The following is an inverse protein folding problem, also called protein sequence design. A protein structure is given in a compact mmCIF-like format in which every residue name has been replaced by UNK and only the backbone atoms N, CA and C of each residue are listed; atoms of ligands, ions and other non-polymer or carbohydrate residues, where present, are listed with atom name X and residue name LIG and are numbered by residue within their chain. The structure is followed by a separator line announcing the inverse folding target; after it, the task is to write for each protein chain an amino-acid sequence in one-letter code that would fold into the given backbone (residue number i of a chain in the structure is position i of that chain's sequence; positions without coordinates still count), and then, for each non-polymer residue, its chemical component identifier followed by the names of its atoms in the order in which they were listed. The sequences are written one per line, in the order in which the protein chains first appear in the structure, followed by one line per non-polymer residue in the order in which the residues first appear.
data_IF_241686361515
#
_entry.id   IF_241686361515
#
_cell.length_a   1.000
_cell.length_b   1.000
_cell.length_c   1.000
_cell.angle_alpha   90.00
_cell.angle_beta   90.00
_cell.angle_gamma   90.00
#
_symmetry.space_group_name_H-M   'P 1'
#
loop_
_entity.id
_entity.type
_entity.pdbx_description
1 polymer ?
#
# COMPACT_ATOMS: atom_id res chain seq x y z
N UNK A 1 -10.04 21.35 -28.36
CA UNK A 1 -11.07 22.65 -28.68
C UNK A 1 -12.75 21.98 -28.31
N UNK A 2 -13.17 23.12 -28.01
CA UNK A 2 -14.65 23.31 -27.68
C UNK A 2 -15.37 24.20 -28.44
N UNK A 3 -16.72 23.95 -28.52
CA UNK A 3 -17.34 24.99 -29.51
C UNK A 3 -19.07 25.05 -28.20
N UNK A 4 -18.90 26.21 -27.89
CA UNK A 4 -20.36 26.49 -27.57
C UNK A 4 -21.34 26.95 -28.36
N UNK A 5 -22.65 26.50 -28.20
CA UNK A 5 -24.00 26.79 -29.11
C UNK A 5 -24.35 27.36 -28.37
N UNK A 6 -25.65 28.64 -28.51
CA UNK A 6 -26.57 28.75 -27.83
C UNK A 6 -27.91 29.31 -29.01
N UNK A 7 -28.56 28.70 -29.06
CA UNK A 7 -29.85 28.84 -30.00
C UNK A 7 -31.06 29.98 -28.97
N UNK A 8 -30.96 31.14 -29.71
CA UNK A 8 -32.10 31.81 -29.43
C UNK A 8 -33.17 31.44 -30.17
N UNK A 9 -33.98 32.16 -29.40
CA UNK A 9 -36.17 31.94 -29.80
C UNK A 9 -36.18 33.45 -29.33
N UNK A 10 -37.56 33.35 -30.59
CA UNK A 10 -38.13 34.96 -30.28
C UNK A 10 -39.45 34.61 -29.49
N UNK A 11 -40.24 35.57 -29.00
CA UNK A 11 -41.19 35.93 -27.95
C UNK A 11 -42.33 35.00 -27.85
N UNK A 12 -42.63 34.03 -29.03
CA UNK A 12 -43.47 32.92 -29.34
C UNK A 12 -42.85 31.66 -30.08
N UNK A 13 -41.61 31.44 -29.41
CA UNK A 13 -40.50 30.39 -29.08
C UNK A 13 -40.34 29.72 -30.49
N UNK A 14 -40.07 30.60 -31.63
CA UNK A 14 -39.67 30.26 -33.22
C UNK A 14 -37.61 30.17 -32.91
N UNK A 15 -37.14 29.23 -33.36
CA UNK A 15 -35.81 29.82 -33.37
C UNK A 15 -35.26 30.13 -34.20
N UNK A 16 -34.73 31.66 -33.84
CA UNK A 16 -34.18 32.75 -34.67
C UNK A 16 -32.87 32.91 -35.20
N UNK A 17 -31.80 32.77 -33.79
CA UNK A 17 -30.68 32.80 -34.41
C UNK A 17 -29.75 31.73 -33.96
N UNK A 18 -28.76 30.79 -34.14
CA UNK A 18 -27.59 30.26 -33.80
C UNK A 18 -26.60 31.27 -33.57
N UNK A 19 -25.65 31.21 -32.04
CA UNK A 19 -24.70 31.45 -32.19
C UNK A 19 -24.00 30.75 -31.87
N UNK A 20 -22.09 30.70 -32.45
CA UNK A 20 -21.57 29.75 -32.01
C UNK A 20 -20.10 30.31 -31.41
N UNK A 21 -19.81 29.68 -30.41
CA UNK A 21 -18.19 30.11 -30.38
C UNK A 21 -17.35 28.99 -30.11
N UNK A 22 -16.05 29.17 -31.05
CA UNK A 22 -15.62 28.35 -30.39
C UNK A 22 -14.10 29.01 -29.80
N UNK A 23 -13.65 28.27 -28.61
CA UNK A 23 -12.49 28.39 -27.75
C UNK A 23 -11.65 27.13 -27.41
N UNK A 24 -10.61 26.88 -27.08
CA UNK A 24 -9.84 26.02 -27.04
C UNK A 24 -9.48 26.13 -25.34
N UNK A 25 -9.25 24.86 -24.86
CA UNK A 25 -9.07 25.10 -23.61
C UNK A 25 -7.53 24.94 -23.15
N UNK A 26 -6.59 26.55 -22.71
CA UNK A 26 -5.41 26.30 -22.36
C UNK A 26 -5.21 25.79 -21.47
N UNK A 27 -4.16 24.37 -21.35
CA UNK A 27 -3.50 24.39 -20.11
C UNK A 27 -3.28 24.71 -19.49
N UNK A 28 -2.12 26.49 -19.55
CA UNK A 28 -1.71 27.18 -18.39
C UNK A 28 -3.52 27.97 -18.43
N UNK A 29 -4.43 27.80 -18.49
CA UNK A 29 -5.47 28.02 -18.11
C UNK A 29 -5.38 28.33 -16.14
N UNK A 30 -6.03 29.74 -15.53
CA UNK A 30 -5.84 29.93 -14.22
C UNK A 30 -6.77 29.18 -13.76
N UNK A 31 -7.71 28.82 -13.83
CA UNK A 31 -8.86 28.13 -13.63
C UNK A 31 -8.82 26.68 -14.26
N UNK A 32 -7.66 25.79 -14.63
CA UNK A 32 -7.64 24.79 -15.04
C UNK A 32 -7.40 23.66 -13.77
N UNK A 33 -7.86 22.60 -13.56
CA UNK A 33 -7.70 21.64 -12.22
C UNK A 33 -5.93 21.32 -12.75
N UNK A 34 -5.49 21.01 -11.73
CA UNK A 34 -4.00 21.33 -11.94
C UNK A 34 -3.91 20.04 -10.63
N UNK A 35 -2.34 19.53 -10.42
CA UNK A 35 -1.90 18.40 -9.68
C UNK A 35 -0.43 19.72 -9.86
N UNK A 36 0.12 20.18 -8.68
CA UNK A 36 1.22 21.29 -8.20
C UNK A 36 1.87 20.01 -8.14
N UNK A 37 2.10 19.45 -6.90
CA UNK A 37 2.59 17.91 -6.22
C UNK A 37 1.64 17.06 -6.24
N UNK A 38 2.46 15.36 -6.44
CA UNK A 38 2.01 14.14 -6.53
C UNK A 38 3.32 13.26 -6.14
N UNK A 39 2.88 12.83 -5.04
CA UNK A 39 3.67 11.34 -5.35
C UNK A 39 2.85 10.45 -4.71
N UNK A 40 3.38 8.75 -4.87
CA UNK A 40 3.08 7.77 -4.55
C UNK A 40 4.46 6.43 -4.39
N UNK A 41 4.24 5.86 -2.95
CA UNK A 41 5.58 5.24 -2.60
C UNK A 41 5.02 4.19 -1.58
N UNK A 42 5.86 3.57 -0.82
CA UNK A 42 6.24 2.83 -0.09
C UNK A 42 6.47 3.55 0.82
N UNK A 43 6.07 3.19 2.77
CA UNK A 43 6.75 4.05 3.90
C UNK A 43 7.80 3.77 4.42
N UNK A 44 9.07 3.91 3.36
CA UNK A 44 10.69 3.76 4.42
C UNK A 44 10.75 4.19 5.10
N UNK A 45 10.65 3.72 6.41
CA UNK A 45 11.02 3.95 7.85
C UNK A 45 9.62 4.42 8.09
N UNK A 46 8.87 4.54 8.15
CA UNK A 46 7.99 5.22 9.33
C UNK A 46 6.98 4.56 10.15
N UNK A 47 7.13 4.67 11.45
CA UNK A 47 6.64 3.93 12.51
C UNK A 47 4.72 3.28 12.51
N UNK A 48 4.14 4.32 11.88
CA UNK A 48 2.63 3.73 11.64
C UNK A 48 2.36 2.92 10.14
N UNK A 49 3.40 3.00 9.64
CA UNK A 49 2.97 1.93 8.08
C UNK A 49 3.99 1.20 7.78
N UNK A 50 3.87 -0.32 7.65
CA UNK A 50 4.48 -1.39 6.88
C UNK A 50 4.70 -0.90 5.50
N UNK A 51 5.77 -1.07 4.30
CA UNK A 51 6.28 -0.74 3.61
C UNK A 51 6.01 -1.95 2.24
N UNK A 52 5.82 -3.26 3.48
CA UNK A 52 5.44 -4.31 2.62
C UNK A 52 3.48 -4.12 2.29
N UNK A 53 2.93 -3.82 3.37
CA UNK A 53 1.75 -3.47 2.26
C UNK A 53 0.92 -2.96 2.69
N UNK A 54 1.56 -1.19 2.00
CA UNK A 54 0.91 -0.01 2.61
C UNK A 54 1.63 0.62 1.24
N UNK A 55 1.04 1.58 0.68
CA UNK A 55 1.13 2.62 -0.80
C UNK A 55 0.92 3.70 0.18
N UNK A 56 1.62 4.93 0.17
CA UNK A 56 1.04 6.12 0.83
C UNK A 56 1.06 6.84 -0.73
N UNK A 57 0.03 7.84 -0.61
CA UNK A 57 -0.08 9.18 -1.62
C UNK A 57 -0.26 10.18 -0.89
N UNK A 58 0.43 11.07 -1.42
CA UNK A 58 0.34 12.73 -0.71
C UNK A 58 0.56 13.32 -2.31
N UNK A 59 -0.28 14.84 -2.11
CA UNK A 59 -0.98 15.73 -3.27
C UNK A 59 -1.07 17.08 -3.12
N UNK A 60 -1.18 17.70 -3.40
CA UNK A 60 -1.43 19.02 -3.47
C UNK A 60 -2.10 20.05 -4.93
N UNK A 61 -3.35 20.09 -4.48
CA UNK A 61 -4.06 20.49 -6.13
C UNK A 61 -4.39 22.53 -6.50
N UNK A 62 -4.58 22.46 -7.58
CA UNK A 62 -5.09 23.52 -7.62
C UNK A 62 -6.53 23.35 -8.60
N UNK A 63 -7.70 24.20 -8.13
CA UNK A 63 -8.96 24.38 -8.90
C UNK A 63 -9.74 23.28 -9.39
N UNK A 64 -9.30 22.26 -8.61
CA UNK A 64 -10.24 20.79 -8.25
C UNK A 64 -10.98 20.68 -7.01
N UNK A 65 -12.78 20.93 -8.15
CA UNK A 65 -13.78 21.05 -7.51
C UNK A 65 -14.30 19.29 -7.28
N UNK A 66 -13.75 18.27 -7.57
CA UNK A 66 -13.98 16.45 -7.75
C UNK A 66 -13.26 15.77 -8.32
N UNK A 67 -12.92 14.94 -7.27
CA UNK A 67 -11.71 13.91 -8.02
C UNK A 67 -12.07 12.37 -8.34
N UNK A 68 -11.79 11.70 -8.89
CA UNK A 68 -12.04 10.22 -9.43
C UNK A 68 -10.73 9.98 -9.03
N UNK A 69 -10.23 8.47 -8.14
CA UNK A 69 -9.15 7.75 -7.94
C UNK A 69 -9.33 6.15 -8.33
N UNK A 70 -8.09 5.24 -8.56
CA UNK A 70 -8.26 4.47 -8.58
C UNK A 70 -7.31 3.85 -8.78
N UNK A 71 -7.09 2.72 -7.63
CA UNK A 71 -5.76 2.79 -7.50
C UNK A 71 -6.12 0.76 -7.27
N UNK A 72 -4.71 0.47 -7.92
CA UNK A 72 -5.17 -1.20 -8.81
C UNK A 72 -3.80 -1.79 -9.11
N UNK A 73 -3.56 -3.28 -8.55
CA UNK A 73 -2.64 -3.83 -9.23
C UNK A 73 -1.73 -3.20 -10.69
N UNK A 74 -0.79 -2.71 -11.29
CA UNK A 74 -0.67 -2.45 -12.52
C UNK A 74 -1.07 -3.33 -13.46
N UNK A 75 -0.89 -4.84 -13.21
CA UNK A 75 -1.35 -5.82 -14.45
C UNK A 75 -2.84 -6.18 -14.46
N UNK A 76 -3.49 -5.39 -13.53
CA UNK A 76 -5.04 -5.28 -13.20
C UNK A 76 -5.49 -3.88 -14.43
N UNK A 77 -4.28 -2.68 -14.00
CA UNK A 77 -5.21 -1.58 -14.59
C UNK A 77 -4.93 -1.44 -16.55
N UNK A 78 -3.91 -2.26 -16.71
CA UNK A 78 -3.19 -2.92 -18.48
C UNK A 78 -4.25 -3.55 -18.58
N UNK A 79 -4.69 -4.64 -18.11
CA UNK A 79 -5.82 -5.72 -18.40
C UNK A 79 -7.06 -5.01 -18.43
N UNK A 80 -7.77 -4.23 -17.86
CA UNK A 80 -9.22 -3.59 -17.89
C UNK A 80 -8.24 -2.62 -19.24
N UNK A 81 -7.48 -1.86 -19.62
CA UNK A 81 -7.43 -1.07 -20.20
C UNK A 81 -7.91 -1.72 -21.78
N UNK A 82 -6.60 -2.59 -21.81
CA UNK A 82 -7.06 -3.97 -22.96
C UNK A 82 -8.65 -4.18 -23.31
N UNK A 83 -9.03 -4.73 -22.11
CA UNK A 83 -10.36 -5.43 -22.25
C UNK A 83 -11.17 -4.38 -22.34
N UNK A 84 -11.27 -3.26 -22.03
CA UNK A 84 -12.41 -2.40 -22.58
C UNK A 84 -12.11 -1.69 -23.55
N UNK A 85 -10.57 -1.87 -24.23
CA UNK A 85 -10.32 -0.91 -25.33
C UNK A 85 -10.36 0.82 -24.64
N UNK A 86 -9.90 1.26 -23.74
CA UNK A 86 -10.20 2.65 -23.08
C UNK A 86 -8.89 2.30 -22.42
N UNK A 87 -8.81 4.06 -22.81
CA UNK A 87 -7.50 4.49 -21.86
C UNK A 87 -7.77 4.49 -20.29
N UNK A 88 -6.24 4.55 -19.16
CA UNK A 88 -6.48 4.47 -18.12
C UNK A 88 -7.28 5.68 -17.50
N UNK A 89 -7.27 6.81 -17.72
CA UNK A 89 -8.26 8.06 -18.11
C UNK A 89 -9.83 7.66 -17.71
N UNK A 90 -10.02 6.88 -19.18
CA UNK A 90 -11.68 6.57 -19.43
C UNK A 90 -11.98 5.26 -18.23
N UNK A 91 -11.13 4.75 -18.05
CA UNK A 91 -11.52 3.06 -16.84
C UNK A 91 -11.45 4.33 -15.40
N UNK A 92 -11.17 4.83 -15.29
CA UNK A 92 -10.62 6.12 -14.55
C UNK A 92 -12.01 7.30 -14.30
N UNK A 93 -12.40 7.32 -14.98
CA UNK A 93 -13.90 8.31 -15.20
C UNK A 93 -15.20 7.32 -14.80
N UNK A 94 -14.79 5.99 -15.65
CA UNK A 94 -15.88 5.02 -15.53
C UNK A 94 -16.38 4.28 -14.33
N UNK A 95 -14.95 3.85 -13.41
CA UNK A 95 -14.70 2.73 -12.74
C UNK A 95 -14.52 3.51 -11.47
N UNK A 96 -13.82 4.71 -11.48
CA UNK A 96 -12.83 4.80 -10.18
C UNK A 96 -13.96 5.70 -9.23
N UNK A 97 -13.23 5.81 -7.73
CA UNK A 97 -13.96 6.13 -6.61
C UNK A 97 -13.91 7.56 -6.94
N UNK A 98 -15.08 8.35 -6.04
CA UNK A 98 -15.19 9.92 -5.84
C UNK A 98 -14.38 9.94 -4.07
N UNK A 99 -13.38 11.04 -4.26
CA UNK A 99 -12.13 11.23 -3.53
C UNK A 99 -13.74 11.94 -2.43
N UNK A 100 -13.82 12.38 -1.47
CA UNK A 100 -14.85 12.98 -0.21
C UNK A 100 -13.93 14.36 -0.48
N UNK A 101 -14.99 15.63 -0.64
CA UNK A 101 -15.21 17.02 -0.58
C UNK A 101 -14.26 17.10 0.55
N UNK A 102 -14.46 16.87 1.62
CA UNK A 102 -13.73 17.10 3.04
C UNK A 102 -11.62 17.43 2.55
N UNK A 103 -11.70 15.76 1.88
CA UNK A 103 -10.19 15.70 1.66
C UNK A 103 -9.57 16.34 -0.02
N UNK A 104 -10.42 16.89 -0.40
CA UNK A 104 -10.84 17.87 -1.98
C UNK A 104 -10.05 19.01 -0.93
N UNK A 105 -10.63 19.60 -0.17
CA UNK A 105 -10.68 21.10 0.25
C UNK A 105 -8.96 20.97 0.84
N UNK A 106 -8.84 19.64 1.38
CA UNK A 106 -7.45 19.83 2.10
C UNK A 106 -6.29 19.72 0.77
N UNK A 107 -6.43 19.15 -0.21
CA UNK A 107 -6.20 18.66 -1.39
C UNK A 107 -4.95 20.29 -2.14
N UNK A 108 -6.36 21.15 -2.32
CA UNK A 108 -6.33 22.64 -2.72
C UNK A 108 -5.78 23.31 -1.25
N UNK A 109 -5.25 23.13 0.01
CA UNK A 109 -4.57 23.76 0.49
C UNK A 109 -3.32 23.78 0.35
N UNK A 110 -2.04 24.93 1.32
CA UNK A 110 -1.47 25.02 0.68
C UNK A 110 0.03 23.70 1.31
N UNK A 111 -1.13 22.76 2.43
CA UNK A 111 -0.08 22.36 2.72
C UNK A 111 0.16 20.82 2.11
N UNK A 112 -1.35 20.47 1.30
CA UNK A 112 -1.79 19.66 0.27
C UNK A 112 -2.20 18.57 1.56
N UNK A 113 -2.58 17.01 0.90
CA UNK A 113 -3.34 15.51 2.08
C UNK A 113 -2.45 15.05 1.34
N UNK A 114 -2.30 14.13 2.28
CA UNK A 114 -2.01 12.22 1.82
C UNK A 114 -2.90 11.43 2.74
N UNK A 115 -2.79 10.41 2.14
CA UNK A 115 -3.47 8.91 2.90
C UNK A 115 -2.66 7.79 2.50
N UNK A 116 -3.36 7.18 3.18
CA UNK A 116 -2.54 5.53 2.57
C UNK A 116 -3.96 4.69 2.17
N UNK A 117 -3.08 3.76 1.03
CA UNK A 117 -3.91 2.21 0.84
C UNK A 117 -3.42 0.97 1.18
N UNK A 118 -3.77 0.82 2.43
CA UNK A 118 -3.66 -0.64 3.06
C UNK A 118 -4.81 -1.41 3.68
N UNK A 119 -4.81 -2.90 3.45
CA UNK A 119 -3.60 -3.94 3.44
C UNK A 119 -3.65 -4.13 1.70
N UNK A 120 -2.37 -4.19 1.52
CA UNK A 120 -2.12 -4.16 0.10
C UNK A 120 -1.13 -5.96 0.07
N UNK A 121 -0.82 -6.31 -1.54
CA UNK A 121 -0.19 -7.54 -1.25
C UNK A 121 1.17 -6.99 -1.28
N UNK A 122 2.46 -7.95 -0.82
CA UNK A 122 3.13 -7.83 -1.00
C UNK A 122 4.16 -7.94 -1.93
N UNK A 123 5.47 -7.02 -2.21
CA UNK A 123 5.76 -7.32 -3.82
C UNK A 123 5.49 -6.83 -5.02
N UNK A 124 4.05 -6.14 -4.43
CA UNK A 124 3.02 -6.10 -5.48
C UNK A 124 2.97 -4.74 -6.26
N UNK A 125 3.14 -4.32 -8.07
CA UNK A 125 3.41 -2.99 -8.51
C UNK A 125 2.07 -2.48 -8.39
N UNK A 126 1.38 -1.38 -7.92
CA UNK A 126 0.32 -0.35 -8.20
C UNK A 126 0.44 0.86 -8.58
N UNK A 127 -0.94 0.71 -9.68
CA UNK A 127 -1.03 2.16 -10.59
C UNK A 127 -2.08 3.02 -9.75
N UNK A 128 -2.01 3.93 -9.34
CA UNK A 128 -2.74 5.13 -8.93
C UNK A 128 -3.03 6.03 -9.96
N UNK A 129 -4.51 6.17 -9.98
CA UNK A 129 -4.52 6.60 -11.20
C UNK A 129 -5.78 8.45 -10.86
N UNK A 130 -5.43 9.00 -11.02
CA UNK A 130 -6.29 10.42 -10.29
C UNK A 130 -6.77 11.01 -11.63
N UNK A 131 -8.23 11.02 -11.91
CA UNK A 131 -8.96 12.29 -12.53
C UNK A 131 -9.62 13.26 -11.93
N UNK A 132 -9.23 14.53 -12.35
CA UNK A 132 -9.44 15.81 -11.37
C UNK A 132 -10.55 16.47 -12.35
N UNK A 133 -11.00 17.33 -11.77
CA UNK A 133 -12.47 18.09 -12.39
C UNK A 133 -12.24 19.57 -11.70
N UNK A 134 -12.64 20.57 -12.14
CA UNK A 134 -12.61 21.76 -11.84
C UNK A 134 -14.21 21.92 -11.81
N UNK A 135 -14.75 23.20 -11.32
CA UNK A 135 -16.42 23.22 -11.21
C UNK A 135 -17.17 23.64 -12.63
N UNK A 136 -16.11 24.02 -13.43
CA UNK A 136 -16.53 24.20 -15.07
C UNK A 136 -16.85 22.73 -15.73
N UNK A 137 -16.56 22.04 -15.36
CA UNK A 137 -16.09 20.69 -16.33
C UNK A 137 -14.85 20.07 -16.37
N UNK A 138 -14.05 21.04 -16.94
CA UNK A 138 -12.61 20.64 -17.29
C UNK A 138 -12.13 19.94 -16.77
N UNK A 139 -11.01 19.25 -16.76
CA UNK A 139 -10.00 17.79 -16.62
C UNK A 139 -9.07 17.71 -16.67
N UNK A 140 -8.38 16.68 -15.48
CA UNK A 140 -6.54 16.77 -16.04
C UNK A 140 -6.55 15.33 -14.97
N UNK A 141 -5.64 14.99 -15.68
CA UNK A 141 -5.25 13.34 -15.38
C UNK A 141 -3.71 13.06 -14.81
N UNK A 142 -3.53 12.50 -14.06
CA UNK A 142 -2.37 12.45 -13.42
C UNK A 142 -2.68 10.41 -12.68
N UNK A 143 -1.12 10.31 -13.16
CA UNK A 143 -1.08 8.46 -12.64
C UNK A 143 0.62 8.31 -12.54
N UNK A 144 0.75 7.69 -11.39
CA UNK A 144 1.67 7.02 -10.57
C UNK A 144 1.83 5.46 -10.26
N UNK A 145 3.06 5.15 -10.56
CA UNK A 145 3.27 3.27 -9.90
C UNK A 145 4.43 3.83 -9.23
N UNK A 146 4.04 2.22 -8.03
CA UNK A 146 4.83 2.25 -7.04
C UNK A 146 4.46 0.62 -6.87
N UNK A 147 5.53 0.36 -5.64
CA UNK A 147 6.00 -1.00 -5.65
C UNK A 147 5.71 -1.73 -4.02
N UNK A 148 4.92 -2.29 -3.23
CA UNK A 148 4.93 -2.75 -1.74
C UNK A 148 6.40 -3.02 -1.69
N UNK A 149 7.00 -3.19 -0.86
CA UNK A 149 8.39 -4.31 -0.43
C UNK A 149 7.82 -5.31 -0.77
N UNK A 150 8.89 -6.67 -1.39
CA UNK A 150 8.77 -7.61 -1.22
C UNK A 150 8.97 -8.03 0.41
N UNK A 151 8.92 -9.22 1.25
CA UNK A 151 9.11 -9.40 1.96
C UNK A 151 10.71 -10.02 1.95
N UNK A 152 11.21 -9.83 0.68
CA UNK A 152 12.64 -10.37 0.48
C UNK A 152 13.37 -9.28 0.12
N UNK A 153 13.72 -8.76 0.80
CA UNK A 153 15.39 -7.37 1.04
C UNK A 153 15.87 -8.36 -0.02
N UNK A 154 16.49 -7.84 -1.10
CA UNK A 154 17.47 -7.95 -1.86
C UNK A 154 18.79 -8.34 -1.49
N UNK A 155 18.79 -7.57 -0.61
CA UNK A 155 20.06 -8.03 0.43
C UNK A 155 20.04 -9.45 1.16
N UNK A 156 19.09 -10.27 1.10
CA UNK A 156 19.05 -11.58 1.73
C UNK A 156 20.30 -12.46 1.23
N UNK A 157 21.11 -13.14 2.14
CA UNK A 157 22.01 -14.20 1.50
C UNK A 157 21.04 -15.24 0.87
N UNK A 158 21.02 -15.54 -0.46
CA UNK A 158 20.31 -16.61 -1.01
C UNK A 158 21.27 -17.68 -1.46
N UNK A 159 22.50 -17.88 -0.47
CA UNK A 159 23.12 -19.15 -0.47
C UNK A 159 23.37 -20.03 0.84
N UNK A 160 22.76 -19.30 1.57
CA UNK A 160 22.11 -20.18 3.01
C UNK A 160 20.57 -21.28 2.58
N UNK A 161 21.56 -22.73 3.34
CA UNK A 161 20.69 -24.03 3.35
C UNK A 161 20.01 -24.41 4.78
N UNK A 162 19.50 -25.14 5.35
CA UNK A 162 18.56 -25.14 6.25
C UNK A 162 19.31 -25.53 7.45
N UNK A 163 20.73 -25.92 6.98
CA UNK A 163 21.71 -25.84 8.25
C UNK A 163 22.30 -24.38 8.92
N UNK A 164 21.89 -23.90 8.25
CA UNK A 164 22.73 -22.37 8.79
C UNK A 164 21.40 -21.55 9.76
N UNK A 165 20.14 -22.35 9.41
CA UNK A 165 19.62 -21.96 10.44
C UNK A 165 19.11 -22.58 11.68
N UNK A 166 19.85 -23.59 11.92
CA UNK A 166 19.78 -24.67 12.92
C UNK A 166 20.69 -23.92 13.98
N UNK A 167 20.14 -24.52 15.09
CA UNK A 167 21.22 -23.64 16.54
C UNK A 167 20.35 -22.99 17.97
N UNK A 168 21.14 -22.17 17.97
CA UNK A 168 20.84 -21.05 19.41
C UNK A 168 21.02 -19.65 18.77
N UNK A 169 20.48 -18.64 18.81
CA UNK A 169 21.28 -17.33 18.08
C UNK A 169 20.81 -16.42 19.54
N UNK A 170 20.86 -15.29 19.66
CA UNK A 170 20.99 -14.17 20.36
C UNK A 170 20.03 -13.46 19.53
N UNK A 171 19.15 -13.22 20.17
CA UNK A 171 17.63 -12.12 19.71
C UNK A 171 17.88 -10.78 20.45
N UNK A 172 18.06 -9.47 19.16
CA UNK A 172 18.06 -8.34 19.53
C UNK A 172 16.29 -7.92 19.48
N UNK A 173 15.30 -7.86 20.12
CA UNK A 173 14.21 -7.13 19.59
C UNK A 173 13.80 -6.28 20.45
N UNK A 174 13.05 -5.24 19.74
CA UNK A 174 12.13 -4.22 20.43
C UNK A 174 10.57 -4.52 21.08
N UNK A 175 10.68 -4.82 22.33
CA UNK A 175 8.84 -4.90 22.90
C UNK A 175 8.06 -4.18 23.75
N UNK A 176 7.34 -3.61 23.08
CA UNK A 176 6.13 -2.66 23.50
C UNK A 176 5.23 -3.46 23.90
N UNK A 177 4.91 -2.93 25.30
CA UNK A 177 4.15 -3.32 26.31
C UNK A 177 3.39 -2.07 27.25
N UNK A 178 2.42 -1.97 26.80
CA UNK A 178 1.59 -1.08 27.33
C UNK A 178 1.95 0.47 26.77
N UNK A 179 2.17 0.42 25.62
CA UNK A 179 2.95 1.62 25.29
C UNK A 179 4.25 2.11 25.38
N UNK A 180 4.74 1.15 25.77
CA UNK A 180 6.60 1.60 26.55
C UNK A 180 7.86 0.67 25.39
N UNK A 181 8.23 0.97 24.60
CA UNK A 181 9.45 0.30 23.99
C UNK A 181 10.38 0.24 24.90
N UNK A 182 10.69 -0.95 24.81
CA UNK A 182 11.91 -1.42 25.51
C UNK A 182 12.92 -2.66 24.54
N UNK A 183 14.15 -2.52 24.86
CA UNK A 183 15.17 -3.19 23.73
C UNK A 183 15.25 -4.38 24.91
N UNK A 184 14.69 -5.79 24.52
CA UNK A 184 15.04 -6.92 25.18
C UNK A 184 15.89 -7.91 24.15
N UNK A 185 16.76 -8.17 24.76
CA UNK A 185 17.77 -9.76 24.32
C UNK A 185 17.44 -10.87 25.48
N UNK A 186 17.47 -11.89 23.85
CA UNK A 186 16.85 -12.90 24.62
C UNK A 186 17.47 -14.66 23.33
N UNK A 187 17.38 -15.61 23.93
CA UNK A 187 17.72 -16.53 23.04
C UNK A 187 16.82 -17.43 22.45
N UNK A 188 17.23 -17.44 21.42
CA UNK A 188 16.22 -18.48 20.51
C UNK A 188 17.09 -19.46 19.76
N UNK A 189 16.12 -20.64 20.02
CA UNK A 189 16.69 -22.28 19.48
C UNK A 189 15.57 -22.81 18.19
N UNK A 190 16.62 -22.67 17.22
CA UNK A 190 15.73 -23.02 15.76
C UNK A 190 16.69 -24.86 15.99
N UNK A 191 15.53 -26.01 15.84
CA UNK A 191 15.66 -27.47 16.09
C UNK A 191 15.20 -27.96 14.68
N UNK A 192 15.94 -28.81 14.34
CA UNK A 192 15.48 -29.60 13.10
C UNK A 192 13.97 -30.55 13.34
N UNK A 193 13.39 -30.56 12.93
CA UNK A 193 12.58 -31.89 12.86
C UNK A 193 12.92 -32.66 11.32
N UNK A 194 12.70 -32.01 10.55
CA UNK A 194 13.26 -32.67 9.45
C UNK A 194 13.84 -32.07 8.38
N UNK A 195 13.71 -32.72 6.69
CA UNK A 195 14.78 -32.10 5.76
C UNK A 195 13.86 -30.15 5.07
N UNK A 196 12.84 -29.92 5.91
CA UNK A 196 12.07 -29.13 5.46
C UNK A 196 11.62 -28.23 6.95
N UNK A 197 11.45 -28.89 7.69
CA UNK A 197 10.66 -27.72 8.85
C UNK A 197 11.43 -28.24 10.08
N UNK A 198 11.37 -26.95 10.80
CA UNK A 198 11.85 -26.90 11.91
C UNK A 198 10.59 -26.53 12.98
N UNK A 199 11.38 -26.67 14.63
CA UNK A 199 10.66 -26.11 15.45
C UNK A 199 11.78 -25.03 16.19
N UNK A 200 10.68 -23.56 16.57
CA UNK A 200 11.47 -22.50 16.75
C UNK A 200 11.13 -22.38 18.42
N UNK A 201 12.09 -21.99 19.29
CA UNK A 201 11.61 -21.82 21.12
C UNK A 201 12.36 -20.83 21.43
N UNK A 202 11.90 -20.04 22.64
CA UNK A 202 12.41 -19.09 23.11
C UNK A 202 12.33 -17.67 22.57
N UNK A 203 11.42 -18.15 21.54
CA UNK A 203 10.82 -16.36 20.86
C UNK A 203 10.19 -15.38 21.93
N UNK A 204 10.28 -15.54 23.23
CA UNK A 204 10.31 -14.41 23.95
C UNK A 204 11.24 -14.68 25.57
N UNK A 205 11.27 -13.24 26.14
CA UNK A 205 11.60 -13.37 27.78
C UNK A 205 10.69 -13.70 29.09
N UNK A 206 9.75 -14.11 28.12
CA UNK A 206 7.87 -14.02 29.16
C UNK A 206 8.40 -15.44 29.85
N UNK A 207 8.62 -15.63 31.63
CA UNK A 207 8.16 -16.85 31.99
C UNK A 207 7.76 -17.57 32.44
N UNK A 208 6.68 -17.57 32.02
CA UNK A 208 5.08 -18.43 31.98
C UNK A 208 4.46 -18.33 30.51
N UNK A 209 5.00 -17.93 29.50
CA UNK A 209 4.83 -18.12 27.87
C UNK A 209 6.34 -18.58 27.64
N UNK A 210 6.43 -19.83 27.33
CA UNK A 210 7.34 -20.53 26.09
C UNK A 210 6.91 -21.18 24.78
N UNK A 211 6.50 -19.82 24.19
CA UNK A 211 5.96 -20.97 22.93
C UNK A 211 6.50 -21.58 22.06
N UNK A 212 6.47 -22.45 21.38
CA UNK A 212 6.66 -22.87 20.40
C UNK A 212 6.56 -23.20 18.90
N UNK A 213 6.91 -22.42 18.00
CA UNK A 213 6.70 -22.61 16.52
C UNK A 213 7.49 -23.42 15.32
N UNK A 214 6.15 -23.82 14.80
CA UNK A 214 6.59 -24.71 13.45
C UNK A 214 7.23 -23.64 12.45
N UNK A 215 7.83 -23.56 11.77
CA UNK A 215 8.14 -23.09 10.31
C UNK A 215 8.98 -24.11 9.33
N UNK A 216 9.15 -23.77 7.94
CA UNK A 216 9.95 -24.12 7.10
C UNK A 216 10.50 -23.71 6.53
N UNK A 217 11.87 -24.14 5.98
CA UNK A 217 12.57 -23.90 5.07
C UNK A 217 12.28 -23.95 3.94
N UNK A 218 11.97 -22.50 2.95
CA UNK A 218 11.68 -22.20 1.70
C UNK A 218 13.17 -22.30 0.85
N UNK A 219 13.54 -23.30 -0.21
CA UNK A 219 14.28 -23.90 -1.09
C UNK A 219 14.77 -22.58 -2.00
N UNK A 220 13.69 -22.27 -2.44
CA UNK A 220 13.50 -21.47 -3.86
C UNK A 220 13.92 -19.80 -3.28
N UNK A 221 13.30 -19.49 -2.13
CA UNK A 221 14.15 -18.18 -1.07
C UNK A 221 15.20 -18.46 -0.52
N UNK A 222 15.28 -19.51 0.42
CA UNK A 222 16.48 -19.38 0.73
C UNK A 222 16.53 -19.13 1.99
N UNK A 223 15.14 -19.45 2.63
CA UNK A 223 14.62 -18.43 4.25
C UNK A 223 13.67 -19.34 4.44
N UNK A 224 13.62 -19.52 6.57
CA UNK A 224 12.61 -19.74 7.33
C UNK A 224 11.44 -19.27 7.07
N UNK A 225 10.16 -20.00 6.74
CA UNK A 225 9.02 -19.46 6.51
C UNK A 225 8.17 -19.81 7.86
N UNK A 226 7.60 -19.02 8.69
CA UNK A 226 6.82 -19.34 10.32
C UNK A 226 5.53 -18.61 9.56
N UNK A 227 4.09 -19.57 9.39
CA UNK A 227 2.81 -19.14 9.20
C UNK A 227 2.16 -18.95 10.36
N UNK A 228 1.05 -18.01 10.57
CA UNK A 228 0.46 -17.72 11.64
C UNK A 228 -0.24 -18.82 12.46
N UNK A 229 -0.10 -19.06 13.33
CA UNK A 229 -0.42 -20.40 14.42
C UNK A 229 -0.68 -20.10 15.71
N UNK A 230 -1.21 -20.84 16.17
CA UNK A 230 -1.55 -20.85 17.74
C UNK A 230 -0.06 -21.67 18.72
N UNK A 231 0.11 -20.17 18.94
CA UNK A 231 1.42 -20.50 20.50
C UNK A 231 1.02 -20.62 21.25
N UNK A 232 0.12 -21.52 22.08
CA UNK A 232 0.25 -21.59 23.12
C UNK A 232 -0.95 -21.10 24.20
N UNK A 233 -0.98 -20.97 25.38
CA UNK A 233 -2.02 -20.42 26.18
C UNK A 233 -0.99 -19.46 27.19
N UNK A 234 -1.66 -18.22 27.23
CA UNK A 234 -1.27 -16.89 28.04
C UNK A 234 -2.30 -16.59 29.03
N UNK A 235 -1.68 -16.58 30.29
CA UNK A 235 -2.57 -15.91 31.23
C UNK A 235 -4.16 -16.64 31.37
N UNK A 236 -4.58 -17.77 30.76
CA UNK A 236 -5.77 -18.42 30.45
C UNK A 236 -6.38 -18.40 29.21
N UNK A 237 -5.81 -17.63 28.60
CA UNK A 237 -6.14 -17.30 27.20
C UNK A 237 -5.14 -18.29 26.16
N UNK A 238 -6.42 -17.72 25.06
CA UNK A 238 -5.45 -18.77 23.75
C UNK A 238 -4.21 -17.73 22.91
N UNK A 239 -3.41 -18.10 22.57
CA UNK A 239 -1.92 -16.78 22.29
C UNK A 239 -1.73 -17.52 21.02
N UNK A 240 -1.99 -16.75 19.83
CA UNK A 240 -1.66 -17.42 18.65
C UNK A 240 -0.48 -15.97 18.17
N UNK A 241 0.10 -16.57 17.14
CA UNK A 241 1.10 -15.55 16.55
C UNK A 241 0.64 -14.91 15.82
N UNK A 242 0.40 -13.89 15.56
CA UNK A 242 -0.13 -12.94 14.36
C UNK A 242 1.14 -11.75 14.71
N UNK A 243 1.02 -11.33 13.07
CA UNK A 243 2.42 -10.59 12.66
C UNK A 243 1.36 -9.08 13.10
N UNK A 244 1.85 -8.05 12.63
CA UNK A 244 1.04 -6.92 13.06
C UNK A 244 1.88 -6.21 12.33
N UNK A 245 1.62 -4.81 11.62
CA UNK A 245 2.03 -3.82 11.15
C UNK A 245 2.34 -3.09 12.22
N UNK A 246 2.08 -2.71 13.41
CA UNK A 246 2.29 -2.03 14.18
C UNK A 246 0.95 -0.83 14.21
N UNK A 247 -0.28 -1.45 14.02
CA UNK A 247 -1.28 -0.61 13.75
C UNK A 247 -2.54 -1.45 14.30
N UNK A 248 -2.45 -2.51 14.05
CA UNK A 248 -3.78 -3.80 14.35
C UNK A 248 -3.09 -5.16 14.58
N UNK A 249 -3.76 -6.25 15.02
CA UNK A 249 -3.40 -7.60 15.37
C UNK A 249 -3.87 -8.24 14.18
N UNK A 250 -3.90 -8.17 13.06
CA UNK A 250 -4.68 -9.13 12.08
C UNK A 250 -4.41 -10.75 12.40
N UNK A 251 -6.04 -10.87 12.33
CA UNK A 251 -5.89 -12.46 12.78
C UNK A 251 -5.52 -12.76 11.02
N UNK A 252 -4.53 -13.39 11.08
CA UNK A 252 -4.92 -14.78 9.79
C UNK A 252 -3.85 -14.49 8.77
N UNK A 253 -3.15 -13.80 8.20
CA UNK A 253 -2.61 -13.78 6.46
C UNK A 253 -1.16 -13.50 6.25
N UNK A 254 -0.62 -13.01 7.79
CA UNK A 254 1.06 -12.82 7.41
C UNK A 254 1.51 -13.69 8.08
N UNK A 255 2.59 -14.45 7.25
CA UNK A 255 3.66 -15.03 8.34
C UNK A 255 4.60 -14.33 8.25
N UNK A 256 5.95 -14.89 9.12
CA UNK A 256 6.76 -14.64 9.21
C UNK A 256 8.55 -15.10 7.96
N UNK A 257 9.09 -14.20 7.50
CA UNK A 257 9.90 -15.35 6.71
C UNK A 257 11.66 -14.29 7.41
N UNK A 258 12.32 -15.53 7.54
CA UNK A 258 13.57 -15.45 8.69
C UNK A 258 14.66 -15.94 7.50
N UNK A 259 15.64 -14.69 7.37
CA UNK A 259 16.93 -14.52 6.68
C UNK A 259 17.86 -14.01 6.81
N UNK A 260 19.00 -14.74 6.23
CA UNK A 260 20.22 -13.97 6.68
C UNK A 260 20.55 -12.78 5.70
N UNK A 261 21.56 -11.61 6.16
CA UNK A 261 22.04 -10.53 6.32
C UNK A 261 23.43 -10.24 6.63
N UNK A 262 24.41 -11.12 6.00
CA UNK A 262 25.65 -10.97 6.17
C UNK A 262 25.67 -12.15 7.28
N UNK A 263 25.97 -12.03 8.76
CA UNK A 263 26.04 -13.18 9.62
C UNK A 263 25.22 -13.08 10.48
N UNK A 264 24.22 -12.08 9.93
CA UNK A 264 22.74 -11.89 11.21
C UNK A 264 21.76 -12.47 10.55
N UNK A 265 20.79 -12.75 11.47
CA UNK A 265 19.36 -13.28 10.76
C UNK A 265 18.52 -11.99 11.25
N UNK A 266 17.36 -11.98 10.31
CA UNK A 266 16.57 -11.28 10.17
C UNK A 266 15.35 -11.99 10.11
#
# INVERSE_FOLDING_TARGET
NYTAVALAYDSIENPCKLYTQRFTNDPNDEYAPRSLEFEFYAPENNLNYSPYNTLIWQMQTANVAAMKYLCVKTAVADYLCEALGMTLEEVTASRGYDVPEEMIAQLNSPEGRGTSFSPLDEGSTYTLALLMYNSFGDTAFVSKSASTFGYFAKDFDRTKTLEDFIGAFGVTATVDVDSQSSEKTFRMDIARINDRDVLISGMTDMRDFAPQLKGYYDKELHMLIVEPQYAGMYNGAYATLGFSNGLSIFWGDAGMAVGYIGDTLY
#
